data_IF_246118826549
#
_entry.id   IF_246118826549
#
_cell.length_a   1.000
_cell.length_b   1.000
_cell.length_c   1.000
_cell.angle_alpha   90.00
_cell.angle_beta   90.00
_cell.angle_gamma   90.00
#
_symmetry.space_group_name_H-M   'P 1'
#
loop_
_entity.id
_entity.type
_entity.pdbx_description
1 polymer ?
#
# COMPACT_ATOMS: atom_id res chain seq x y z
N UNK A 1 16.05 4.83 -14.33
CA UNK A 1 15.52 5.55 -13.77
C UNK A 1 13.72 5.52 -14.04
N UNK A 2 12.66 5.37 -13.44
CA UNK A 2 11.72 5.86 -14.02
C UNK A 2 11.19 7.07 -13.17
N UNK A 3 10.61 7.84 -14.42
CA UNK A 3 10.03 9.05 -13.35
C UNK A 3 9.15 9.91 -14.41
N UNK A 4 8.20 10.76 -13.78
CA UNK A 4 7.57 11.75 -14.66
C UNK A 4 8.32 13.05 -14.71
N UNK A 5 8.08 13.49 -16.31
CA UNK A 5 8.69 14.78 -16.03
C UNK A 5 7.56 15.55 -16.02
N UNK A 6 7.98 16.82 -15.07
CA UNK A 6 7.50 18.29 -14.67
C UNK A 6 8.41 19.32 -15.46
N UNK A 7 7.40 20.64 -15.56
CA UNK A 7 8.23 21.79 -15.62
C UNK A 7 7.71 22.43 -14.69
N UNK A 8 9.21 22.99 -13.85
CA UNK A 8 9.51 23.68 -12.84
C UNK A 8 10.35 24.92 -13.66
N UNK A 9 9.84 26.61 -13.20
CA UNK A 9 10.69 27.27 -13.66
C UNK A 9 11.22 27.20 -15.30
N UNK A 10 10.65 26.45 -15.87
CA UNK A 10 10.82 26.52 -17.61
C UNK A 10 11.71 25.31 -17.56
N UNK A 11 11.87 24.90 -16.90
CA UNK A 11 13.11 23.22 -17.17
C UNK A 11 12.35 22.20 -16.77
N UNK A 12 12.42 21.29 -17.93
CA UNK A 12 11.92 19.95 -17.68
C UNK A 12 12.85 19.28 -17.01
N UNK A 13 12.22 18.79 -15.67
CA UNK A 13 12.91 18.12 -14.91
C UNK A 13 12.46 17.07 -14.35
N UNK A 14 12.81 15.77 -14.39
CA UNK A 14 12.46 14.38 -14.41
C UNK A 14 12.53 14.41 -13.10
N UNK A 15 11.19 13.73 -12.18
CA UNK A 15 10.76 13.50 -11.03
C UNK A 15 10.65 11.81 -10.86
N UNK A 16 11.70 11.48 -10.38
CA UNK A 16 11.64 10.25 -10.08
C UNK A 16 10.61 9.45 -9.43
N UNK A 17 9.62 8.26 -9.73
CA UNK A 17 9.21 7.90 -8.61
C UNK A 17 9.60 6.99 -7.70
N UNK A 18 9.95 7.28 -6.38
CA UNK A 18 10.36 6.76 -5.10
C UNK A 18 9.54 5.92 -4.85
N UNK A 19 10.17 4.39 -4.88
CA UNK A 19 9.23 3.84 -4.03
C UNK A 19 10.19 2.76 -4.07
N UNK A 20 10.19 2.01 -2.80
CA UNK A 20 10.91 0.72 -2.11
C UNK A 20 10.24 -0.24 -2.19
N UNK A 21 11.04 -1.36 -2.46
CA UNK A 21 10.17 -2.94 -2.18
C UNK A 21 11.61 -3.54 -1.00
N UNK A 22 10.46 -4.16 -0.30
CA UNK A 22 11.20 -4.81 0.60
C UNK A 22 10.20 -6.31 0.75
N UNK A 23 11.55 -7.33 0.06
CA UNK A 23 10.87 -9.01 0.53
C UNK A 23 11.09 -9.56 1.68
N UNK A 24 10.41 -10.70 2.13
CA UNK A 24 10.92 -11.15 3.33
C UNK A 24 10.83 -10.05 4.24
N UNK A 25 9.36 -8.92 4.30
CA UNK A 25 9.37 -7.69 5.56
C UNK A 25 8.81 -8.14 6.97
N UNK A 26 7.92 -9.06 7.17
CA UNK A 26 7.28 -9.75 8.26
C UNK A 26 8.39 -11.20 8.52
N UNK A 27 8.03 -11.76 10.03
CA UNK A 27 8.55 -12.81 10.21
C UNK A 27 7.26 -13.90 9.53
N UNK A 28 8.27 -15.22 9.29
CA UNK A 28 7.32 -16.16 8.55
C UNK A 28 6.16 -16.35 9.68
N UNK A 29 6.31 -16.25 10.83
CA UNK A 29 5.01 -16.48 11.72
C UNK A 29 4.26 -15.19 11.87
N UNK A 30 4.13 -14.29 11.85
CA UNK A 30 3.15 -13.05 11.86
C UNK A 30 2.86 -13.05 10.12
N UNK A 31 3.63 -13.06 9.07
CA UNK A 31 3.12 -13.46 7.92
C UNK A 31 2.20 -14.55 7.67
N UNK A 32 2.23 -15.44 8.49
CA UNK A 32 1.24 -16.81 8.70
C UNK A 32 -0.08 -16.59 8.77
N UNK A 33 0.06 -15.94 10.43
CA UNK A 33 -0.94 -15.39 11.70
C UNK A 33 -1.41 -14.41 10.66
N UNK A 34 -1.29 -13.45 9.55
CA UNK A 34 -1.72 -12.43 8.78
C UNK A 34 -2.88 -13.50 7.79
N UNK A 35 -2.23 -14.28 7.36
CA UNK A 35 -3.41 -15.39 6.27
C UNK A 35 -3.95 -15.84 7.27
N UNK A 36 -3.71 -16.93 8.09
CA UNK A 36 -4.47 -17.35 8.29
C UNK A 36 -5.70 -16.55 9.32
N UNK A 37 -5.74 -15.02 9.73
CA UNK A 37 -6.37 -14.55 10.04
C UNK A 37 -7.36 -14.29 8.84
N UNK A 38 -6.91 -13.69 7.48
CA UNK A 38 -7.92 -13.04 6.52
C UNK A 38 -8.85 -14.51 6.00
N UNK A 39 -8.23 -15.36 6.07
CA UNK A 39 -8.91 -16.86 5.97
C UNK A 39 -10.12 -17.43 6.68
N UNK A 40 -10.36 -16.89 7.81
CA UNK A 40 -10.74 -17.40 9.09
C UNK A 40 -12.31 -16.93 8.38
N UNK A 41 -13.06 -18.03 8.69
CA UNK A 41 -14.63 -17.76 8.63
C UNK A 41 -15.41 -16.73 8.76
N UNK A 42 -14.76 -16.38 10.08
CA UNK A 42 -15.47 -15.16 10.70
C UNK A 42 -14.98 -14.01 11.46
N UNK A 43 -13.77 -13.56 9.86
CA UNK A 43 -13.21 -12.24 10.04
C UNK A 43 -14.19 -11.32 9.25
N UNK A 44 -14.05 -9.93 10.02
CA UNK A 44 -15.37 -9.63 9.44
C UNK A 44 -15.55 -8.48 8.44
N UNK A 45 -15.24 -9.01 7.20
CA UNK A 45 -15.37 -7.92 5.74
C UNK A 45 -16.83 -7.66 5.72
N UNK A 46 -16.17 -6.28 5.48
CA UNK A 46 -17.02 -5.46 4.69
C UNK A 46 -17.04 -4.94 3.40
N UNK A 47 -18.23 -5.04 2.46
CA UNK A 47 -18.61 -4.92 0.96
C UNK A 47 -18.27 -3.24 0.83
N UNK A 48 -17.18 -2.86 0.06
CA UNK A 48 -17.29 -1.50 -0.37
C UNK A 48 -17.56 -1.94 -2.17
N UNK A 49 -18.40 -1.68 -2.13
CA UNK A 49 -18.78 -1.40 -3.55
C UNK A 49 -18.41 -0.96 -5.17
N UNK A 50 -17.33 0.21 -4.64
CA UNK A 50 -16.61 0.44 -5.40
C UNK A 50 -15.28 1.08 -4.84
N UNK A 51 -13.99 0.89 -5.75
CA UNK A 51 -12.89 0.68 -4.89
C UNK A 51 -12.64 2.09 -4.69
N UNK A 52 -12.30 2.41 -5.56
CA UNK A 52 -11.97 4.19 -5.51
C UNK A 52 -13.11 4.94 -6.88
N UNK A 53 -12.80 6.91 -6.62
CA UNK A 53 -13.56 7.15 -7.33
C UNK A 53 -13.38 6.94 -8.67
N UNK A 54 -12.38 6.37 -9.27
CA UNK A 54 -12.23 6.19 -10.71
C UNK A 54 -12.20 4.93 -10.85
N UNK A 55 -12.74 3.84 -9.98
CA UNK A 55 -13.10 2.83 -10.31
C UNK A 55 -14.40 2.31 -11.57
N UNK A 56 -14.66 1.37 -11.88
CA UNK A 56 -15.82 0.71 -12.49
C UNK A 56 -16.90 1.21 -11.94
N UNK A 57 -18.45 1.29 -12.66
CA UNK A 57 -19.18 1.03 -11.44
C UNK A 57 -19.53 -0.58 -10.69
N UNK A 58 -19.22 -1.66 -11.37
CA UNK A 58 -18.72 -2.89 -10.94
C UNK A 58 -17.80 -3.17 -10.46
N UNK A 59 -16.99 -2.38 -9.98
CA UNK A 59 -15.41 -2.66 -9.41
C UNK A 59 -15.87 -2.36 -7.93
N UNK A 60 -16.06 -3.89 -7.02
CA UNK A 60 -15.69 -4.01 -5.76
C UNK A 60 -15.09 -3.91 -5.16
N UNK A 61 -14.56 -4.71 -3.69
CA UNK A 61 -13.53 -5.22 -3.08
C UNK A 61 -14.82 -5.60 -1.69
N UNK A 62 -13.69 -6.28 -0.81
CA UNK A 62 -14.13 -6.27 0.94
C UNK A 62 -12.95 -5.79 1.43
N UNK A 63 -13.24 -5.19 2.52
CA UNK A 63 -12.18 -4.26 3.04
C UNK A 63 -12.65 -4.63 4.70
N UNK A 64 -11.64 -4.55 5.63
CA UNK A 64 -11.98 -4.97 6.80
C UNK A 64 -10.54 -3.03 7.74
N UNK A 65 -11.48 -2.38 8.14
CA UNK A 65 -10.78 -0.93 8.52
C UNK A 65 -10.39 -1.36 9.44
N UNK A 66 -9.14 -1.31 10.81
CA UNK A 66 -8.27 -0.67 11.52
C UNK A 66 -8.57 0.71 11.78
N UNK A 67 -7.86 1.71 11.42
CA UNK A 67 -8.14 3.00 11.25
C UNK A 67 -8.44 3.97 10.47
N UNK A 68 -9.60 4.85 10.32
CA UNK A 68 -10.01 5.58 9.68
C UNK A 68 -10.06 7.43 10.20
N UNK A 69 -9.32 7.91 9.55
CA UNK A 69 -8.95 9.29 9.54
C UNK A 69 -8.47 9.71 11.10
N UNK A 70 -7.17 8.77 11.11
CA UNK A 70 -6.63 8.58 12.51
C UNK A 70 -7.18 7.89 13.56
N UNK A 71 -8.26 7.63 13.85
CA UNK A 71 -8.79 6.50 14.77
C UNK A 71 -8.91 5.43 14.60
N UNK A 72 -8.35 4.77 15.71
CA UNK A 72 -9.12 3.13 15.80
C UNK A 72 -10.49 3.10 15.52
N UNK A 73 -10.81 1.79 14.70
CA UNK A 73 -12.36 1.65 14.11
C UNK A 73 -12.89 0.79 15.27
N UNK A 74 -12.31 0.06 16.29
CA UNK A 74 -12.50 -0.34 17.24
C UNK A 74 -11.69 -0.95 18.21
N UNK A 75 -11.57 -0.84 19.84
CA UNK A 75 -10.61 -0.71 20.80
C UNK A 75 -9.98 -2.23 20.44
N UNK A 76 -8.41 -1.34 20.04
CA UNK A 76 -6.91 -2.60 20.23
C UNK A 76 -7.36 -3.12 18.60
N UNK A 77 -8.04 -2.41 17.69
CA UNK A 77 -7.64 -2.52 15.92
C UNK A 77 -5.91 -2.16 15.55
N UNK A 78 -5.27 -1.08 16.36
CA UNK A 78 -3.53 -0.94 16.03
C UNK A 78 -3.12 -1.88 16.23
N UNK A 79 -3.11 -3.00 16.97
CA UNK A 79 -2.71 -4.10 18.14
C UNK A 79 -2.66 -5.28 16.69
N UNK A 80 -2.94 -5.01 16.13
CA UNK A 80 -3.56 -6.10 14.58
C UNK A 80 -2.37 -5.40 13.31
N UNK A 81 -1.97 -4.33 13.62
CA UNK A 81 -1.10 -3.83 12.90
C UNK A 81 0.80 -3.88 13.48
N UNK A 82 0.41 -4.03 14.73
CA UNK A 82 1.65 -4.05 15.20
C UNK A 82 3.01 -4.79 14.83
N UNK A 83 3.00 -6.20 13.89
CA UNK A 83 3.91 -6.49 13.37
C UNK A 83 4.25 -5.87 12.47
N UNK A 84 3.51 -5.21 11.33
CA UNK A 84 4.13 -4.18 10.41
C UNK A 84 4.89 -2.94 10.87
N UNK A 85 3.86 -2.65 12.18
CA UNK A 85 4.78 -1.05 12.28
C UNK A 85 6.11 -1.33 12.96
N UNK A 86 6.03 -2.61 13.57
CA UNK A 86 7.46 -2.86 14.54
C UNK A 86 8.73 -3.01 13.52
N UNK A 87 8.42 -3.40 12.16
CA UNK A 87 9.31 -3.73 11.42
C UNK A 87 9.34 -2.26 10.28
N UNK A 88 8.01 -1.48 10.29
CA UNK A 88 8.44 -0.21 9.93
C UNK A 88 9.43 0.73 10.63
N UNK A 89 9.16 1.07 11.51
CA UNK A 89 10.51 1.44 12.83
C UNK A 89 11.51 0.71 13.07
N UNK A 90 11.75 -0.52 12.85
CA UNK A 90 13.37 -0.40 13.00
C UNK A 90 14.26 -0.27 11.68
N UNK A 91 13.31 -0.33 10.70
CA UNK A 91 13.64 0.26 9.09
C UNK A 91 13.66 1.48 8.95
N UNK A 92 13.48 2.24 10.24
CA UNK A 92 13.26 4.07 9.91
C UNK A 92 12.38 4.39 8.97
N UNK A 93 11.33 3.46 8.43
CA UNK A 93 10.54 4.27 8.09
C UNK A 93 9.33 5.32 9.07
N UNK A 94 8.94 4.63 9.91
CA UNK A 94 8.37 5.41 11.22
C UNK A 94 8.91 5.46 12.51
N UNK A 95 8.35 6.65 13.07
CA UNK A 95 9.29 7.18 14.63
C UNK A 95 8.09 7.20 15.44
N UNK A 96 8.16 7.34 16.69
CA UNK A 96 7.46 7.40 17.72
C UNK A 96 6.17 8.78 18.01
N UNK A 97 6.64 9.47 16.42
CA UNK A 97 5.59 10.94 16.44
C UNK A 97 5.06 10.48 14.79
N UNK A 98 5.00 9.31 14.63
CA UNK A 98 4.45 8.77 12.98
C UNK A 98 2.46 8.84 13.43
N UNK A 99 2.07 9.45 12.76
CA UNK A 99 0.48 9.27 12.49
C UNK A 99 -0.07 8.78 11.33
N UNK A 100 -0.31 7.79 11.78
CA UNK A 100 -1.42 6.67 10.80
C UNK A 100 -2.97 7.30 10.46
N UNK A 101 -2.97 7.83 9.21
CA UNK A 101 -3.97 8.07 9.33
C UNK A 101 -4.93 7.33 8.84
N UNK A 102 -4.83 6.52 7.80
CA UNK A 102 -5.72 5.33 7.75
C UNK A 102 -4.79 3.71 7.60
N UNK A 103 -5.49 3.01 8.10
CA UNK A 103 -5.44 1.50 7.67
C UNK A 103 -6.15 0.93 7.47
N UNK A 104 -6.37 -0.47 6.49
CA UNK A 104 -7.39 -0.98 6.11
C UNK A 104 -6.65 -2.59 5.34
N UNK A 105 -7.12 -3.81 5.38
CA UNK A 105 -7.23 -5.09 4.92
C UNK A 105 -8.20 -4.67 3.97
N UNK A 106 -7.38 -4.80 2.40
CA UNK A 106 -8.34 -5.09 1.40
C UNK A 106 -8.08 -7.21 0.86
N UNK A 107 -9.53 -6.91 0.80
CA UNK A 107 -9.82 -8.83 -0.50
C UNK A 107 -10.52 -8.80 -2.06
N UNK A 108 -9.10 -8.90 -2.74
CA UNK A 108 -9.89 -8.74 -4.23
C UNK A 108 -10.51 -10.29 -4.32
N UNK A 109 -11.30 -10.17 -5.13
CA UNK A 109 -11.77 -11.59 -5.99
C UNK A 109 -11.22 -11.68 -7.20
N UNK A 110 -10.85 -13.03 -7.57
CA UNK A 110 -10.67 -13.22 -8.95
C UNK A 110 -11.04 -12.51 -9.83
N UNK A 111 -10.71 -12.70 -10.76
CA UNK A 111 -11.62 -11.83 -12.24
C UNK A 111 -10.76 -12.81 -14.13
N UNK A 112 -11.75 -13.15 -14.41
CA UNK A 112 -11.77 -13.93 -16.07
C UNK A 112 -10.31 -13.24 -16.63
N UNK A 113 -10.23 -11.84 -16.71
CA UNK A 113 -9.26 -11.26 -17.08
C UNK A 113 -8.82 -9.80 -16.20
N UNK A 114 -6.87 -10.08 -16.26
CA UNK A 114 -6.07 -8.91 -15.71
C UNK A 114 -6.82 -7.58 -16.11
N UNK A 115 -6.82 -6.64 -15.06
CA UNK A 115 -7.38 -5.21 -15.64
C UNK A 115 -7.03 -4.24 -14.31
N UNK A 116 -6.49 -2.92 -14.75
CA UNK A 116 -6.34 -1.85 -13.57
C UNK A 116 -7.91 -1.47 -12.90
N UNK A 117 -8.28 -1.39 -11.98
CA UNK A 117 -9.26 -1.19 -11.20
C UNK A 117 -9.03 0.57 -10.92
N UNK A 118 -8.26 1.54 -11.84
CA UNK A 118 -8.40 2.70 -11.94
C UNK A 118 -7.59 3.67 -11.19
N UNK A 119 -6.80 4.33 -11.79
CA UNK A 119 -5.53 5.27 -11.14
C UNK A 119 -6.59 6.10 -9.77
N UNK A 120 -5.59 5.79 -8.96
CA UNK A 120 -6.20 7.04 -7.79
C UNK A 120 -4.52 7.18 -7.06
N UNK A 121 -4.99 8.55 -6.14
CA UNK A 121 -4.53 8.90 -4.80
C UNK A 121 -4.94 8.27 -3.72
N UNK A 122 -3.59 7.64 -2.82
CA UNK A 122 -4.36 7.60 -1.75
C UNK A 122 -4.64 8.83 -0.71
N UNK A 123 -4.10 9.83 -1.30
CA UNK A 123 -4.52 10.97 -0.03
C UNK A 123 -4.28 12.11 -1.21
N UNK A 124 -5.21 12.76 -1.70
CA UNK A 124 -5.11 14.38 -2.44
C UNK A 124 -5.33 15.69 -1.35
N UNK A 125 -5.36 15.62 0.19
CA UNK A 125 -5.32 17.14 0.58
C UNK A 125 -4.31 16.95 1.50
N UNK A 126 -3.63 16.78 1.65
CA UNK A 126 -2.84 16.01 2.29
C UNK A 126 -0.98 16.93 2.30
N UNK A 127 -0.27 16.90 3.23
CA UNK A 127 0.71 17.25 3.00
C UNK A 127 1.89 16.49 2.06
N UNK A 128 2.93 16.88 2.01
CA UNK A 128 4.19 16.02 0.68
C UNK A 128 4.72 14.46 1.71
N UNK A 129 5.19 15.12 3.23
CA UNK A 129 5.48 13.60 4.22
C UNK A 129 4.34 12.54 4.06
N UNK A 130 2.64 12.21 3.56
CA UNK A 130 2.27 11.11 3.70
C UNK A 130 3.22 10.29 2.86
N UNK A 131 2.98 8.92 3.20
CA UNK A 131 3.64 7.62 2.41
C UNK A 131 2.51 6.70 2.28
N UNK A 132 2.32 5.52 1.89
CA UNK A 132 1.82 4.84 1.45
C UNK A 132 2.53 3.24 1.94
N UNK A 133 2.19 2.41 2.61
CA UNK A 133 2.42 0.71 2.36
C UNK A 133 1.55 0.14 1.65
N UNK A 134 1.69 -0.88 0.74
CA UNK A 134 1.15 -1.82 0.55
C UNK A 134 1.64 -3.26 1.04
N UNK A 135 1.42 -4.25 1.81
CA UNK A 135 1.98 -5.27 2.39
C UNK A 135 1.31 -6.40 1.41
N UNK A 136 1.54 -7.56 0.87
CA UNK A 136 1.53 -8.12 -0.14
C UNK A 136 0.97 -9.35 0.87
N UNK A 137 0.21 -10.13 1.32
CA UNK A 137 -0.33 -11.13 1.99
C UNK A 137 -0.24 -12.47 1.29
N UNK A 138 -0.22 -13.04 0.32
CA UNK A 138 -0.43 -13.80 -0.40
C UNK A 138 0.38 -13.21 -2.14
N UNK A 139 0.79 -14.56 -2.40
CA UNK A 139 1.18 -14.77 -3.79
C UNK A 139 -0.18 -14.72 -4.86
N UNK A 140 0.26 -13.69 -6.18
CA UNK A 140 -0.78 -14.03 -6.93
C UNK A 140 -0.18 -13.08 -8.57
N UNK A 141 -0.71 -12.95 -9.63
CA UNK A 141 -0.46 -11.80 -10.40
C UNK A 141 -0.66 -11.05 -10.66
N UNK A 142 -1.93 -10.37 -9.48
CA UNK A 142 -2.51 -9.43 -9.83
C UNK A 142 -0.60 -8.61 -8.98
N UNK A 143 -1.05 -7.29 -8.57
CA UNK A 143 -0.76 -6.05 -8.27
C UNK A 143 -0.60 -5.07 -7.91
N UNK A 144 0.09 -4.04 -7.96
CA UNK A 144 -0.05 -1.98 -8.11
C UNK A 144 0.55 -1.78 -9.34
N UNK A 145 -0.14 -1.32 -9.95
CA UNK A 145 0.93 -0.50 -11.15
C UNK A 145 0.67 1.35 -11.24
N UNK A 146 1.69 1.76 -11.30
CA UNK A 146 1.98 2.90 -11.38
C UNK A 146 1.98 3.72 -12.59
N UNK A 147 1.66 5.40 -12.90
CA UNK A 147 1.63 6.12 -14.27
C UNK A 147 2.38 5.52 -15.27
N UNK A 148 3.52 5.64 -14.62
CA UNK A 148 4.60 5.06 -15.81
C UNK A 148 5.04 3.67 -16.00
N UNK A 149 3.52 2.87 -15.96
CA UNK A 149 3.65 1.79 -16.11
C UNK A 149 4.34 0.76 -15.48
N UNK A 150 4.87 1.06 -14.52
CA UNK A 150 5.71 0.22 -13.66
C UNK A 150 4.64 -0.44 -13.07
N UNK A 151 5.00 -2.04 -12.63
CA UNK A 151 3.91 -2.82 -11.94
C UNK A 151 4.66 -3.63 -10.82
N UNK A 152 4.10 -3.59 -10.10
CA UNK A 152 4.55 -4.39 -8.57
C UNK A 152 3.87 -5.66 -8.78
N UNK A 153 4.39 -6.91 -8.91
CA UNK A 153 3.47 -8.17 -8.49
C UNK A 153 3.24 -8.43 -6.80
N UNK A 154 1.85 -8.68 -6.68
CA UNK A 154 1.96 -9.28 -5.15
C UNK A 154 2.41 -10.49 -4.97
N UNK A 155 3.42 -10.62 -4.08
CA UNK A 155 4.28 -11.67 -3.68
C UNK A 155 4.20 -11.29 -2.32
N UNK A 156 4.05 -12.95 -2.00
CA UNK A 156 3.84 -13.25 -0.34
C UNK A 156 5.29 -12.33 0.43
N UNK A 157 4.69 -11.90 1.36
CA UNK A 157 5.97 -11.41 2.49
C UNK A 157 6.54 -9.84 1.96
N UNK A 158 5.64 -9.40 0.81
CA UNK A 158 6.36 -8.28 0.33
C UNK A 158 5.84 -6.56 0.60
N UNK A 159 6.24 -6.39 1.03
CA UNK A 159 6.04 -4.40 1.14
C UNK A 159 6.82 -3.51 0.36
N UNK A 160 5.91 -3.07 -0.68
CA UNK A 160 5.74 -1.64 -1.27
C UNK A 160 5.76 -0.29 -0.86
N UNK A 161 6.65 0.72 -0.91
CA UNK A 161 6.71 1.58 0.49
C UNK A 161 6.50 3.06 -0.76
N UNK A 162 5.39 3.77 -0.63
CA UNK A 162 5.98 5.06 -1.91
C UNK A 162 4.97 6.75 -1.16
N UNK A 163 5.36 7.09 -1.85
CA UNK A 163 4.65 8.92 -1.85
C UNK A 163 3.21 8.61 -1.46
N UNK A 164 2.10 9.04 -0.90
CA UNK A 164 0.75 8.85 -0.46
C UNK A 164 0.18 9.56 -2.23
N UNK A 165 0.81 10.66 -2.70
CA UNK A 165 0.78 11.57 -3.77
C UNK A 165 1.07 10.77 -5.17
N UNK A 166 1.69 9.36 -5.47
CA UNK A 166 2.07 8.74 -6.50
C UNK A 166 0.90 8.30 -6.67
N UNK A 167 0.29 8.40 -7.82
CA UNK A 167 -1.02 7.75 -8.67
C UNK A 167 -1.00 6.41 -8.73
N UNK A 168 -1.45 5.37 -8.46
CA UNK A 168 -1.12 3.81 -8.73
C UNK A 168 -3.03 3.43 -8.92
N UNK A 169 -2.71 2.47 -8.95
CA UNK A 169 -3.90 1.11 -9.57
C UNK A 169 -3.83 0.17 -8.65
N UNK A 170 -4.84 -0.62 -8.64
CA UNK A 170 -4.80 -2.11 -8.46
C UNK A 170 -5.04 -2.77 -9.55
N UNK A 171 -4.17 -3.72 -10.24
CA UNK A 171 -4.44 -4.87 -11.07
C UNK A 171 -5.14 -5.91 -10.59
N UNK A 172 -5.99 -6.39 -11.03
CA UNK A 172 -6.70 -7.56 -10.91
C UNK A 172 -6.04 -8.97 -10.89
N UNK A 173 -6.05 -10.00 -10.33
CA UNK A 173 -5.65 -11.63 -10.29
C UNK A 173 -6.68 -12.35 -11.06
N UNK A 174 -5.82 -13.45 -11.68
CA UNK A 174 -6.65 -14.31 -12.52
C UNK A 174 -6.30 -15.69 -12.35
N UNK A 175 -5.60 -15.86 -11.59
CA UNK A 175 -4.30 -17.13 -11.08
C UNK A 175 -4.95 -17.41 -9.60
N UNK A 176 -5.94 -17.11 -8.74
CA UNK A 176 -6.01 -16.91 -7.43
C UNK A 176 -7.20 -16.71 -6.97
N UNK A 177 -8.21 -17.55 -6.39
CA UNK A 177 -9.46 -17.40 -6.11
C UNK A 177 -9.48 -15.51 -5.37
N UNK A 178 -8.37 -15.30 -4.47
CA UNK A 178 -8.51 -14.07 -3.79
C UNK A 178 -7.15 -13.50 -3.61
N UNK A 179 -6.99 -12.16 -3.61
CA UNK A 179 -5.93 -11.31 -3.23
C UNK A 179 -6.00 -10.67 -1.81
N UNK A 180 -5.13 -11.19 -0.77
CA UNK A 180 -5.19 -9.81 0.38
C UNK A 180 -4.17 -9.43 0.21
N UNK A 181 -4.28 -8.04 0.60
CA UNK A 181 -3.24 -6.63 0.89
C UNK A 181 -3.81 -5.97 2.29
N UNK A 182 -2.90 -5.29 2.93
CA UNK A 182 -2.53 -4.49 4.01
C UNK A 182 -2.36 -3.10 3.12
N UNK A 183 -2.80 -2.17 3.45
CA UNK A 183 -2.78 -0.85 3.19
C UNK A 183 -2.69 0.06 4.13
N UNK A 184 -1.72 0.89 4.51
CA UNK A 184 -1.37 1.85 5.53
C UNK A 184 -1.16 3.61 5.16
N UNK A 185 -2.15 4.19 5.38
CA UNK A 185 -1.39 5.63 4.93
C UNK A 185 -0.81 6.28 6.41
N UNK A 186 0.03 6.79 6.37
CA UNK A 186 0.82 7.46 7.41
C UNK A 186 1.36 8.86 7.04
N UNK A 187 1.78 9.35 8.05
CA UNK A 187 2.39 10.52 7.85
C UNK A 187 3.78 11.03 8.33
N UNK A 188 4.70 10.31 7.21
CA UNK A 188 6.24 10.26 8.16
C UNK A 188 7.21 11.83 8.55
N UNK A 189 7.10 12.54 9.60
CA UNK A 189 7.74 13.49 9.94
C UNK A 189 8.82 13.88 10.01
N UNK A 190 9.32 12.92 9.59
CA UNK A 190 10.88 13.17 10.07
C UNK A 190 11.96 11.62 9.03
N UNK A 191 11.63 10.97 8.01
CA UNK A 191 12.51 10.69 7.01
C UNK A 191 12.13 10.56 6.09
N UNK A 192 13.32 11.29 5.28
CA UNK A 192 12.80 11.15 3.43
C UNK A 192 13.16 9.95 3.26
N UNK A 193 12.27 9.46 2.40
CA UNK A 193 12.58 8.36 1.23
C UNK A 193 13.52 8.67 0.32
N UNK A 194 14.87 9.44 0.95
CA UNK A 194 15.87 9.64 0.41
C UNK A 194 16.60 8.99 0.72
N UNK A 195 17.70 7.74 0.32
CA UNK A 195 19.22 7.67 0.49
C UNK A 195 19.72 8.72 -0.67
N UNK A 196 20.23 10.00 -0.26
CA UNK A 196 21.33 10.55 -0.67
C UNK A 196 22.40 9.31 -0.67
N UNK A 197 22.43 9.17 -2.49
CA UNK A 197 23.81 8.50 -3.16
C UNK A 197 24.98 9.58 -2.43
N UNK A 198 25.64 9.40 -1.61
CA UNK A 198 26.63 9.95 -1.27
C UNK A 198 28.11 9.15 -2.27
N UNK A 199 28.16 9.91 -3.23
CA UNK A 199 28.85 10.02 -4.43
C UNK A 199 29.96 10.67 -3.61
N UNK A 200 30.78 9.89 -2.60
CA UNK A 200 32.23 10.21 -2.25
C UNK A 200 33.31 9.48 -3.08
N UNK A 201 33.86 10.65 -3.62
CA UNK A 201 35.41 10.87 -4.58
C UNK A 201 35.55 9.13 -5.16
#
# INVERSE_FOLDING_TARGET
>A
MHGKWCVDNERIILVPYYYDIIDDFLSESDMDNYYKTFTHGGFPWTLITKVNENAEENDFQFAHKYIDDRVEVYDGAIEALRPIFRELYFAKYMSKDTEVYRAKTNLFIKTDTSRGLGFHHDITNMGDNYKTIIYYVNNNNGGTRFEDDTFVESVRNRALLFSGKIAHETVTQTDTNFRFNININYNSSSTPLIKENLNES
#
